data_IF_928202827911
#
_entry.id   IF_928202827911
#
_cell.length_a   1.000
_cell.length_b   1.000
_cell.length_c   1.000
_cell.angle_alpha   90.00
_cell.angle_beta   90.00
_cell.angle_gamma   90.00
#
_symmetry.space_group_name_H-M   'P 1'
#
loop_
_entity.id
_entity.type
_entity.pdbx_description
1 polymer ?
#
# COMPACT_ATOMS: atom_id res chain seq x y z
N UNK A 1 -9.57 -33.71 -24.64
CA UNK A 1 -9.32 -32.30 -24.20
C UNK A 1 -9.98 -31.74 -22.62
N UNK A 2 -9.24 -31.90 -21.82
CA UNK A 2 -10.01 -31.34 -20.61
C UNK A 2 -10.77 -29.58 -20.89
N UNK A 3 -11.91 -29.43 -20.81
CA UNK A 3 -11.88 -27.71 -21.14
C UNK A 3 -11.76 -27.04 -19.43
N UNK A 4 -10.69 -26.40 -20.06
CA UNK A 4 -10.40 -25.37 -18.66
C UNK A 4 -11.26 -24.57 -18.38
N UNK A 5 -11.89 -25.25 -17.50
CA UNK A 5 -12.74 -24.01 -16.58
C UNK A 5 -12.08 -22.39 -16.60
N UNK A 6 -13.52 -21.92 -17.19
CA UNK A 6 -13.07 -19.93 -17.12
C UNK A 6 -13.35 -19.90 -15.73
N UNK A 7 -12.56 -18.86 -15.29
CA UNK A 7 -12.34 -18.09 -13.83
C UNK A 7 -12.30 -16.95 -14.06
N UNK A 8 -11.83 -16.23 -12.70
CA UNK A 8 -12.18 -14.23 -12.95
C UNK A 8 -10.35 -14.34 -11.92
N UNK A 9 -9.91 -13.66 -12.74
CA UNK A 9 -9.08 -12.72 -11.81
C UNK A 9 -9.47 -11.86 -10.77
N UNK A 10 -8.99 -11.66 -9.78
CA UNK A 10 -9.72 -10.96 -8.49
C UNK A 10 -8.83 -9.73 -7.95
N UNK A 11 -9.56 -8.52 -7.71
CA UNK A 11 -9.06 -7.74 -7.15
C UNK A 11 -9.26 -7.93 -5.10
N UNK A 12 -8.72 -8.21 -4.35
CA UNK A 12 -9.16 -8.21 -2.82
C UNK A 12 -8.43 -7.13 -2.16
N UNK A 13 -9.58 -6.80 -1.39
CA UNK A 13 -8.86 -5.77 -0.14
C UNK A 13 -9.35 -6.62 1.20
N UNK A 14 -8.25 -5.49 2.20
CA UNK A 14 -8.72 -5.99 3.42
C UNK A 14 -8.55 -4.73 4.59
N UNK A 15 -9.35 -4.14 5.38
CA UNK A 15 -9.26 -3.27 6.28
C UNK A 15 -8.28 -3.15 7.42
N UNK A 16 -7.27 -4.42 7.49
CA UNK A 16 -6.57 -4.47 8.25
C UNK A 16 -5.15 -3.75 7.86
N UNK A 17 -4.78 -4.39 6.63
CA UNK A 17 -3.40 -3.46 5.77
C UNK A 17 -4.30 -2.76 4.42
N UNK A 18 -4.99 -1.54 4.67
CA UNK A 18 -5.60 -0.62 3.17
C UNK A 18 -4.63 -0.28 2.10
N UNK A 19 -3.21 -0.21 2.23
CA UNK A 19 -2.16 -0.23 1.37
C UNK A 19 -1.97 -0.99 0.98
N UNK A 20 -2.50 -2.63 0.59
CA UNK A 20 -2.26 -3.63 -0.33
C UNK A 20 -3.58 -4.14 -0.72
N UNK A 21 -3.15 -3.99 -1.88
CA UNK A 21 -4.59 -5.28 -2.99
C UNK A 21 -3.76 -6.59 -2.80
N UNK A 22 -4.58 -7.65 -2.84
CA UNK A 22 -4.06 -8.89 -3.17
C UNK A 22 -4.88 -9.30 -4.91
N UNK A 23 -4.04 -9.50 -5.65
CA UNK A 23 -4.58 -9.51 -7.24
C UNK A 23 -4.10 -11.31 -6.64
N UNK A 24 -4.94 -11.97 -7.44
CA UNK A 24 -5.25 -13.59 -7.97
C UNK A 24 -6.10 -14.15 -9.03
N UNK A 25 -5.80 -15.37 -9.06
CA UNK A 25 -7.08 -16.43 -10.09
C UNK A 25 -7.93 -17.02 -9.35
N UNK A 26 -9.09 -17.02 -9.52
CA UNK A 26 -10.16 -18.39 -8.89
C UNK A 26 -11.00 -18.68 -10.22
N UNK A 27 -11.02 -20.03 -10.15
CA UNK A 27 -12.50 -20.60 -10.39
C UNK A 27 -13.53 -20.34 -10.10
N UNK A 28 -13.91 -20.29 -8.72
CA UNK A 28 -14.52 -19.80 -7.67
C UNK A 28 -14.32 -18.71 -6.80
N UNK A 29 -14.60 -17.73 -7.00
CA UNK A 29 -14.00 -16.50 -6.24
C UNK A 29 -14.67 -16.60 -4.90
N UNK A 30 -16.24 -17.27 -4.16
CA UNK A 30 -16.49 -17.08 -3.26
C UNK A 30 -16.00 -18.41 -2.21
N UNK A 31 -15.50 -19.03 -2.98
CA UNK A 31 -14.75 -20.23 -1.93
C UNK A 31 -13.32 -20.20 -1.79
N UNK A 32 -12.77 -19.12 -2.64
CA UNK A 32 -11.58 -18.70 -2.10
C UNK A 32 -11.61 -17.71 -1.18
N UNK A 33 -12.18 -16.88 -1.56
CA UNK A 33 -12.54 -16.22 -0.20
C UNK A 33 -13.01 -16.24 1.15
N UNK A 34 -13.85 -17.31 1.11
CA UNK A 34 -13.72 -18.00 2.58
C UNK A 34 -12.65 -19.08 2.52
N UNK A 35 -12.35 -19.45 1.87
CA UNK A 35 -10.63 -20.27 2.38
C UNK A 35 -9.43 -19.16 2.63
N UNK A 36 -9.33 -18.01 2.17
CA UNK A 36 -8.80 -16.95 2.90
C UNK A 36 -8.92 -16.51 4.49
N UNK A 37 -10.09 -16.04 4.43
CA UNK A 37 -10.86 -15.79 5.82
C UNK A 37 -10.81 -17.25 6.91
N UNK A 38 -10.62 -17.99 6.31
CA UNK A 38 -10.51 -18.83 7.77
C UNK A 38 -9.01 -19.02 8.68
N UNK A 39 -8.76 -17.63 8.12
CA UNK A 39 -7.20 -18.02 8.95
C UNK A 39 -7.43 -16.71 9.98
N UNK A 40 -7.30 -17.04 11.10
CA UNK A 40 -7.92 -16.08 12.59
C UNK A 40 -6.37 -15.18 12.60
N UNK A 41 -5.63 -15.34 11.77
CA UNK A 41 -4.53 -14.27 12.21
C UNK A 41 -4.21 -12.99 11.32
N UNK A 42 -5.40 -12.42 11.30
CA UNK A 42 -6.10 -11.30 10.28
C UNK A 42 -7.34 -11.10 10.77
N UNK A 43 -7.26 -9.48 12.03
CA UNK A 43 -8.47 -8.63 12.89
C UNK A 43 -10.06 -8.79 11.98
N UNK A 44 -9.70 -8.54 10.16
CA UNK A 44 -10.53 -8.09 9.10
C UNK A 44 -10.72 -9.16 8.21
N UNK A 45 -11.68 -9.33 7.06
CA UNK A 45 -11.66 -10.52 6.29
C UNK A 45 -11.28 -9.57 4.87
N UNK A 46 -10.60 -10.65 4.14
CA UNK A 46 -10.68 -9.97 2.90
C UNK A 46 -11.89 -10.05 2.33
N UNK A 47 -12.25 -9.06 1.42
CA UNK A 47 -13.52 -8.60 0.14
C UNK A 47 -13.01 -8.53 -1.12
N UNK A 48 -14.24 -8.90 -1.99
CA UNK A 48 -13.54 -8.68 -3.31
C UNK A 48 -13.69 -7.32 -3.68
N UNK A 49 -13.37 -6.83 -4.09
CA UNK A 49 -13.01 -5.33 -4.83
C UNK A 49 -13.74 -4.98 -6.42
N UNK A 50 -13.15 -6.04 -6.89
CA UNK A 50 -13.13 -6.68 -8.42
C UNK A 50 -12.92 -7.58 -8.83
N UNK A 51 -13.33 -8.17 -10.08
CA UNK A 51 -13.16 -9.30 -10.51
C UNK A 51 -13.54 -9.27 -11.98
N UNK A 52 -12.93 -9.75 -12.93
CA UNK A 52 -12.56 -9.62 -14.30
C UNK A 52 -12.80 -11.26 -14.77
N UNK A 53 -13.53 -11.38 -15.79
CA UNK A 53 -13.61 -13.32 -16.04
C UNK A 53 -12.85 -13.27 -17.20
N UNK A 54 -12.08 -14.41 -17.07
CA UNK A 54 -10.67 -14.51 -18.13
C UNK A 54 -10.85 -15.97 -18.61
N UNK A 55 -10.78 -16.56 -19.93
CA UNK A 55 -10.68 -17.88 -20.25
C UNK A 55 -9.91 -18.27 -19.53
N UNK A 56 -8.64 -18.27 -19.55
CA UNK A 56 -7.58 -18.72 -19.11
C UNK A 56 -7.04 -18.41 -18.14
N UNK A 57 -6.23 -20.01 -17.51
CA UNK A 57 -6.18 -19.49 -16.26
C UNK A 57 -4.71 -18.82 -15.62
N UNK A 58 -3.69 -18.55 -16.77
CA UNK A 58 -2.46 -18.00 -17.06
C UNK A 58 -3.02 -16.59 -17.18
N UNK A 59 -4.38 -15.65 -16.93
CA UNK A 59 -4.02 -14.28 -16.81
C UNK A 59 -3.93 -13.62 -15.65
N UNK A 60 -3.53 -14.19 -14.78
CA UNK A 60 -3.40 -13.53 -13.44
C UNK A 60 -1.54 -13.69 -13.31
N UNK A 61 -0.87 -14.72 -13.84
CA UNK A 61 0.47 -14.51 -14.17
C UNK A 61 1.26 -13.45 -14.78
N UNK A 62 0.30 -13.52 -16.32
CA UNK A 62 0.76 -12.31 -17.07
C UNK A 62 0.58 -10.93 -16.46
N UNK A 63 -0.75 -10.72 -15.64
CA UNK A 63 -1.06 -9.86 -14.89
C UNK A 63 0.63 -8.95 -13.95
N UNK A 64 0.50 -10.55 -13.26
CA UNK A 64 1.53 -10.13 -11.95
C UNK A 64 2.76 -9.78 -13.12
N UNK A 65 3.40 -10.25 -14.14
CA UNK A 65 4.54 -10.07 -14.93
C UNK A 65 4.85 -8.52 -15.36
N UNK A 66 3.26 -8.29 -15.56
CA UNK A 66 3.15 -7.15 -16.37
C UNK A 66 3.65 -5.91 -15.06
N UNK A 67 3.08 -6.08 -14.15
CA UNK A 67 3.36 -5.11 -12.93
C UNK A 67 4.83 -5.36 -12.31
N UNK A 68 5.09 -6.16 -11.79
CA UNK A 68 6.68 -6.95 -11.73
C UNK A 68 7.57 -5.81 -12.50
N UNK A 69 7.08 -5.90 -14.16
CA UNK A 69 8.12 -5.19 -14.81
C UNK A 69 8.30 -4.00 -14.66
N UNK A 70 6.53 -3.37 -14.92
CA UNK A 70 6.31 -1.87 -14.77
C UNK A 70 6.96 -1.13 -13.48
N UNK A 71 6.70 -1.58 -12.24
CA UNK A 71 6.82 -1.53 -11.20
C UNK A 71 7.79 -2.54 -10.07
N UNK A 72 8.64 -3.23 -9.88
CA UNK A 72 9.42 -4.11 -8.83
C UNK A 72 8.84 -4.06 -7.35
N UNK A 73 8.91 -2.65 -7.47
CA UNK A 73 8.82 -2.47 -6.03
C UNK A 73 7.76 -2.39 -5.08
N UNK A 74 6.56 -2.73 -6.31
CA UNK A 74 4.88 -2.61 -5.76
C UNK A 74 4.53 -3.72 -4.67
N UNK A 75 5.13 -4.69 -5.48
CA UNK A 75 5.09 -6.15 -4.99
C UNK A 75 5.54 -6.72 -3.70
N UNK A 76 5.14 -7.13 -2.44
CA UNK A 76 5.42 -7.44 -1.55
C UNK A 76 6.19 -8.30 -1.37
N UNK A 77 7.36 -8.25 -0.98
CA UNK A 77 8.56 -9.70 -0.84
C UNK A 77 8.98 -9.92 0.74
N UNK A 78 8.68 -11.41 0.87
CA UNK A 78 9.17 -11.70 2.12
C UNK A 78 10.01 -12.38 2.46
N UNK A 79 11.02 -12.29 3.34
CA UNK A 79 12.20 -13.54 3.52
C UNK A 79 12.02 -13.90 4.53
N UNK A 80 11.84 -15.14 4.87
CA UNK A 80 11.72 -16.04 6.60
C UNK A 80 12.43 -17.16 6.63
N UNK A 81 12.92 -17.38 7.64
CA UNK A 81 13.95 -18.48 7.85
C UNK A 81 14.70 -18.92 6.78
N UNK A 82 15.38 -17.93 6.15
CA UNK A 82 16.84 -17.82 4.64
C UNK A 82 15.96 -18.06 3.76
N UNK A 83 14.50 -18.37 3.14
CA UNK A 83 14.08 -18.34 2.07
C UNK A 83 12.92 -16.79 1.34
N UNK A 84 13.36 -16.33 0.42
CA UNK A 84 12.47 -15.33 -0.04
C UNK A 84 11.55 -16.48 -0.55
N UNK A 85 10.04 -15.45 -0.29
CA UNK A 85 8.76 -15.35 -1.01
C UNK A 85 8.17 -14.49 -1.60
N UNK A 86 7.95 -14.53 -2.99
CA UNK A 86 7.21 -12.98 -3.42
C UNK A 86 5.72 -13.40 -3.44
N UNK A 87 5.07 -12.55 -2.68
CA UNK A 87 3.68 -12.49 -2.57
C UNK A 87 2.80 -11.96 -3.34
N UNK A 88 1.94 -12.35 -3.20
CA UNK A 88 0.25 -11.44 -4.50
C UNK A 88 -0.30 -10.64 -4.11
N UNK A 89 0.65 -9.92 -3.31
CA UNK A 89 0.41 -8.45 -2.53
C UNK A 89 1.20 -7.56 -3.24
N UNK A 90 0.01 -6.32 -3.46
CA UNK A 90 0.67 -5.23 -4.37
C UNK A 90 0.66 -3.84 -3.24
N UNK A 91 1.17 -3.17 -2.89
CA UNK A 91 1.62 -1.82 -2.79
C UNK A 91 0.60 -0.90 -3.34
N UNK A 92 -0.40 -0.91 -3.73
CA UNK A 92 -1.30 -0.02 -4.86
C UNK A 92 -2.48 0.51 -4.19
N UNK A 93 -3.19 1.50 -4.56
CA UNK A 93 -4.45 1.63 -4.36
C UNK A 93 -5.62 0.58 -4.80
N UNK A 94 -6.43 0.65 -4.42
CA UNK A 94 -7.66 -0.45 -4.85
C UNK A 94 -8.21 0.00 -6.36
N UNK A 95 -8.12 1.63 -6.55
CA UNK A 95 -8.63 1.83 -7.85
C UNK A 95 -7.62 1.76 -8.98
N UNK A 96 -6.14 1.94 -8.63
CA UNK A 96 -4.97 1.61 -9.47
C UNK A 96 -4.97 0.40 -9.64
N UNK A 97 -5.19 -0.20 -9.35
CA UNK A 97 -5.26 -2.01 -9.62
C UNK A 97 -6.26 -2.52 -10.23
N UNK A 98 -7.70 -1.45 -10.39
CA UNK A 98 -9.15 -1.87 -11.13
C UNK A 98 -8.50 -0.81 -12.37
N UNK A 99 -8.24 0.36 -12.26
CA UNK A 99 -7.58 0.86 -13.74
C UNK A 99 -6.45 0.03 -14.22
N UNK A 100 -6.04 -0.44 -14.00
CA UNK A 100 -4.95 -1.74 -14.90
C UNK A 100 -6.34 -2.87 -15.58
N UNK A 101 -7.04 -3.18 -15.12
CA UNK A 101 -7.97 -4.45 -15.50
C UNK A 101 -8.93 -3.42 -16.18
N UNK A 102 -9.28 -2.35 -16.13
CA UNK A 102 -10.20 -1.83 -16.59
C UNK A 102 -9.59 -1.05 -17.95
N UNK A 103 -8.40 -0.67 -18.52
CA UNK A 103 -7.52 -0.61 -19.57
C UNK A 103 -7.29 -1.93 -20.35
N UNK A 104 -7.37 -2.93 -19.46
CA UNK A 104 -6.85 -4.22 -20.06
C UNK A 104 -8.49 -4.89 -20.95
N UNK A 105 -9.81 -4.67 -20.10
CA UNK A 105 -10.73 -4.80 -20.55
C UNK A 105 -11.45 -3.90 -21.84
N UNK A 106 -10.71 -2.71 -21.49
CA UNK A 106 -11.09 -2.06 -22.76
C UNK A 106 -10.52 -2.38 -24.45
N UNK A 107 -8.95 -2.58 -23.71
CA UNK A 107 -8.44 -2.74 -25.23
C UNK A 107 -8.76 -4.38 -26.08
N UNK A 108 -9.06 -5.30 -24.80
CA UNK A 108 -10.02 -6.50 -25.41
C UNK A 108 -11.38 -6.61 -25.92
N UNK A 109 -11.90 -5.38 -25.36
CA UNK A 109 -13.35 -5.27 -25.96
C UNK A 109 -14.50 -5.95 -24.84
N UNK A 110 -13.46 -6.08 -23.59
CA UNK A 110 -14.30 -7.17 -22.99
C UNK A 110 -14.48 -6.59 -21.68
N UNK A 111 -15.48 -5.26 -21.75
CA UNK A 111 -15.95 -4.26 -20.44
C UNK A 111 -16.45 -5.30 -19.52
N UNK A 112 -17.77 -5.86 -20.57
CA UNK A 112 -19.07 -6.24 -19.53
C UNK A 112 -18.32 -7.62 -18.87
N UNK A 113 -17.42 -8.06 -18.87
CA UNK A 113 -16.68 -8.87 -17.94
C UNK A 113 -15.90 -8.87 -17.05
N UNK A 114 -15.56 -7.38 -16.67
CA UNK A 114 -15.11 -6.48 -15.67
C UNK A 114 -16.43 -6.31 -14.48
N UNK A 115 -16.10 -6.60 -13.21
CA UNK A 115 -17.46 -5.86 -12.26
C UNK A 115 -16.61 -5.42 -10.83
N UNK A 116 -17.01 -4.34 -10.78
CA UNK A 116 -16.81 -3.88 -9.25
C UNK A 116 -17.85 -4.05 -8.41
N UNK A 117 -17.18 -4.02 -7.03
CA UNK A 117 -17.86 -4.34 -6.34
C UNK A 117 -17.82 -2.96 -5.00
N UNK A 118 -18.73 -2.44 -4.33
CA UNK A 118 -18.73 -1.52 -3.44
C UNK A 118 -19.04 -2.56 -2.10
N UNK A 119 -18.42 -1.83 -0.81
CA UNK A 119 -18.53 -2.82 0.67
C UNK A 119 -19.97 -2.31 0.83
N UNK A 120 -20.44 -3.45 1.56
CA UNK A 120 -22.02 -3.43 2.25
C UNK A 120 -22.53 -3.93 3.50
N UNK A 121 -23.14 -3.32 4.08
CA UNK A 121 -23.85 -3.98 5.55
C UNK A 121 -22.55 -4.05 6.50
N UNK A 122 -22.23 -4.84 7.00
CA UNK A 122 -21.00 -5.21 8.19
C UNK A 122 -19.20 -4.67 7.06
N UNK A 123 -19.72 -4.99 6.39
CA UNK A 123 -18.47 -4.16 5.62
C UNK A 123 -17.68 -2.82 5.51
N UNK A 124 -18.89 -2.30 5.52
CA UNK A 124 -18.38 -0.75 6.04
C UNK A 124 -18.44 -0.22 7.47
N UNK A 125 -19.05 -1.31 8.02
CA UNK A 125 -18.78 -0.97 9.76
C UNK A 125 -17.22 -1.08 10.04
N UNK A 126 -16.98 -2.78 9.46
CA UNK A 126 -15.35 -3.23 9.57
C UNK A 126 -14.61 -2.21 9.13
N UNK A 127 -14.74 -1.22 8.08
CA UNK A 127 -13.91 -0.19 7.32
C UNK A 127 -13.49 0.89 8.28
N UNK A 128 -14.59 1.21 8.98
CA UNK A 128 -14.87 2.32 10.25
C UNK A 128 -14.03 1.95 10.97
N UNK A 129 -14.64 1.03 11.62
CA UNK A 129 -13.52 0.52 13.09
C UNK A 129 -12.26 -0.32 12.72
N UNK A 130 -11.74 -0.74 11.91
CA UNK A 130 -10.46 -0.26 11.42
C UNK A 130 -9.80 0.87 11.04
N UNK A 131 -10.53 1.68 10.53
CA UNK A 131 -9.63 3.62 10.52
C UNK A 131 -9.82 4.02 11.43
N UNK A 132 -10.56 3.51 13.00
CA UNK A 132 -10.48 4.19 14.24
C UNK A 132 -9.29 3.77 14.69
N UNK A 133 -9.51 2.52 14.95
CA UNK A 133 -8.17 1.95 15.48
C UNK A 133 -6.94 2.50 14.78
N UNK A 134 -6.96 2.84 13.15
CA UNK A 134 -5.66 3.28 12.72
C UNK A 134 -5.29 4.50 13.60
N UNK A 135 -6.22 5.49 13.30
CA UNK A 135 -6.26 6.82 14.07
C UNK A 135 -5.61 6.73 15.62
N UNK A 136 -6.46 6.25 16.46
CA UNK A 136 -6.39 6.09 17.56
C UNK A 136 -4.68 5.11 17.91
N UNK A 137 -4.14 4.11 16.85
CA UNK A 137 -2.43 4.60 16.93
C UNK A 137 -1.69 5.12 16.39
N UNK A 138 -1.99 6.23 15.26
CA UNK A 138 -1.45 7.05 14.66
C UNK A 138 -1.69 8.13 15.85
N UNK A 139 -2.21 8.77 16.43
CA UNK A 139 -2.22 9.61 17.50
C UNK A 139 -1.75 9.23 18.61
N UNK A 140 -1.34 8.20 19.04
CA UNK A 140 -0.75 7.66 19.97
C UNK A 140 0.74 7.53 19.82
N UNK A 141 0.94 7.68 18.75
CA UNK A 141 2.26 8.14 18.10
C UNK A 141 2.94 9.21 18.13
N UNK A 142 4.09 9.60 19.31
CA UNK A 142 4.13 10.58 19.31
C UNK A 142 5.20 11.19 17.95
N UNK A 143 4.74 12.55 17.88
CA UNK A 143 5.45 13.31 16.43
C UNK A 143 6.42 13.16 16.44
N UNK A 144 6.92 12.79 15.39
CA UNK A 144 8.43 12.86 14.22
C UNK A 144 8.88 13.80 15.23
N UNK A 145 10.05 13.17 15.63
CA UNK A 145 10.89 14.19 16.50
C UNK A 145 12.62 14.30 15.34
N UNK A 146 13.29 15.47 14.99
CA UNK A 146 14.72 14.89 14.27
C UNK A 146 15.65 15.28 15.25
N UNK A 147 15.73 16.14 16.34
CA UNK A 147 16.46 15.86 17.20
C UNK A 147 16.80 14.85 17.84
N UNK A 148 15.14 13.92 18.15
CA UNK A 148 15.38 12.58 19.19
C UNK A 148 15.87 11.29 17.96
N UNK A 149 16.49 11.58 16.75
CA UNK A 149 16.52 10.88 15.25
C UNK A 149 17.99 11.53 15.25
N UNK A 150 18.50 12.53 15.72
CA UNK A 150 19.97 12.97 15.54
C UNK A 150 20.04 13.41 14.51
N UNK A 151 19.15 13.96 13.69
CA UNK A 151 19.29 15.14 12.43
C UNK A 151 19.12 17.23 13.56
N UNK A 152 19.87 17.25 13.12
CA UNK A 152 20.34 19.17 13.16
C UNK A 152 19.40 19.96 12.25
N UNK A 153 19.02 20.43 13.08
CA UNK A 153 18.11 21.98 11.94
C UNK A 153 19.48 22.33 11.14
N UNK A 154 18.93 22.66 9.64
CA UNK A 154 19.79 22.79 8.43
C UNK A 154 20.03 21.87 7.81
N UNK A 155 19.90 20.37 8.36
CA UNK A 155 20.30 19.26 7.21
C UNK A 155 18.90 19.22 6.16
N UNK A 156 19.26 18.29 4.72
CA UNK A 156 18.75 18.54 3.58
C UNK A 156 18.27 16.95 4.10
N UNK A 157 16.94 17.32 3.27
CA UNK A 157 16.24 15.88 3.15
C UNK A 157 15.34 16.10 1.83
N UNK A 158 15.12 14.84 1.10
CA UNK A 158 14.73 14.69 -0.23
C UNK A 158 13.60 14.16 0.22
N UNK A 159 12.48 14.35 -0.81
CA UNK A 159 11.00 13.46 -1.07
C UNK A 159 11.73 12.07 -2.06
N UNK A 160 11.08 11.21 -1.22
CA UNK A 160 10.99 10.05 -1.75
C UNK A 160 10.48 10.22 -3.58
N UNK A 161 11.49 9.55 -4.50
CA UNK A 161 10.60 9.26 -5.87
C UNK A 161 11.10 10.97 -6.51
N UNK A 162 11.27 11.94 -5.75
CA UNK A 162 11.53 12.97 -6.34
C UNK A 162 12.47 13.41 -5.75
N UNK A 163 13.78 13.10 -6.11
CA UNK A 163 15.23 13.75 -5.77
C UNK A 163 15.28 14.96 -6.32
N UNK A 164 14.45 15.95 -6.89
CA UNK A 164 14.66 16.91 -7.64
C UNK A 164 14.69 17.86 -6.37
N UNK A 165 13.24 17.17 -5.51
CA UNK A 165 12.76 18.11 -4.35
C UNK A 165 13.38 17.93 -3.32
N UNK A 166 14.54 18.80 -3.03
CA UNK A 166 14.86 19.09 -1.26
C UNK A 166 14.14 19.98 -0.50
N UNK A 167 13.98 19.16 0.76
CA UNK A 167 13.41 20.41 1.56
C UNK A 167 15.10 20.69 3.10
N UNK A 168 14.67 21.96 3.97
CA UNK A 168 15.89 21.97 4.97
C UNK A 168 15.05 21.84 6.15
N UNK A 169 15.40 20.98 7.33
CA UNK A 169 14.93 21.02 8.69
C UNK A 169 15.11 22.86 9.22
N UNK A 170 14.01 22.67 9.55
CA UNK A 170 13.74 24.06 10.39
C UNK A 170 13.82 24.01 11.69
N UNK A 171 13.38 23.25 12.68
CA UNK A 171 13.05 22.65 13.92
C UNK A 171 12.72 21.45 14.02
N UNK A 172 12.65 21.37 15.14
CA UNK A 172 12.11 19.91 15.70
C UNK A 172 11.33 18.99 14.82
N UNK A 173 10.04 19.77 14.51
CA UNK A 173 9.39 19.54 13.75
C UNK A 173 8.58 19.71 12.11
N UNK A 174 9.27 20.86 12.05
CA UNK A 174 9.14 21.85 10.64
C UNK A 174 10.36 21.53 9.99
N UNK A 175 9.94 21.18 8.16
CA UNK A 175 10.70 21.65 7.48
C UNK A 175 10.23 22.64 6.56
N UNK A 176 11.67 23.60 5.62
CA UNK A 176 10.98 24.33 4.50
C UNK A 176 11.58 23.62 3.11
N UNK A 177 10.56 23.83 2.37
CA UNK A 177 10.99 23.49 0.47
C UNK A 177 9.80 24.41 0.03
N UNK A 178 10.76 24.37 -1.22
CA UNK A 178 10.23 25.87 -1.81
C UNK A 178 9.82 27.09 -1.36
N UNK A 179 9.84 27.32 -0.39
CA UNK A 179 9.86 28.89 0.48
C UNK A 179 8.42 28.58 1.47
N UNK A 180 7.68 27.49 1.45
CA UNK A 180 7.37 27.08 2.80
C UNK A 180 7.71 26.44 3.43
N UNK A 181 7.11 26.64 4.68
CA UNK A 181 7.35 26.39 6.25
C UNK A 181 6.54 25.15 6.53
N UNK A 182 6.54 23.86 6.96
CA UNK A 182 5.40 23.10 7.10
C UNK A 182 5.82 21.83 7.98
N UNK A 183 4.95 20.68 8.37
CA UNK A 183 5.44 19.60 8.72
C UNK A 183 5.66 18.48 7.67
N UNK A 184 5.94 17.45 7.81
CA UNK A 184 6.52 16.66 7.01
C UNK A 184 5.37 16.11 6.24
N UNK A 185 3.91 15.74 7.31
CA UNK A 185 2.75 15.35 6.28
C UNK A 185 2.56 16.38 5.58
N UNK A 186 2.42 17.16 5.75
CA UNK A 186 1.71 18.58 5.29
C UNK A 186 2.33 19.23 3.79
N UNK A 187 3.68 19.16 4.06
CA UNK A 187 4.58 19.28 2.60
C UNK A 187 4.68 18.05 2.19
N UNK A 188 4.67 17.08 1.92
CA UNK A 188 4.62 15.97 1.09
C UNK A 188 3.15 15.84 0.75
N UNK A 189 1.87 15.88 1.23
CA UNK A 189 0.76 15.73 0.94
C UNK A 189 0.28 17.08 -0.12
N UNK A 190 1.13 18.44 -0.35
CA UNK A 190 1.08 19.06 -0.81
C UNK A 190 1.65 19.11 -2.44
N UNK A 191 2.85 18.57 -2.17
CA UNK A 191 3.99 18.09 -3.27
C UNK A 191 3.44 17.25 -3.95
N UNK A 192 2.82 16.03 -3.31
CA UNK A 192 2.40 14.62 -4.19
C UNK A 192 0.78 15.07 -4.65
N UNK A 193 0.01 15.89 -4.07
CA UNK A 193 -0.93 15.67 -5.00
C UNK A 193 -1.80 15.41 -4.25
N UNK A 194 -1.98 14.67 -3.34
CA UNK A 194 -2.72 13.23 -2.70
C UNK A 194 -3.97 14.74 -1.83
N UNK A 195 -5.10 13.98 -1.56
CA UNK A 195 -6.39 14.40 -1.36
C UNK A 195 -6.51 13.79 0.12
N UNK A 196 -5.53 12.91 0.57
CA UNK A 196 -5.83 11.70 1.91
C UNK A 196 -4.70 11.88 2.79
N UNK A 197 -4.85 11.95 4.41
CA UNK A 197 -3.49 12.08 5.15
C UNK A 197 -2.20 11.35 4.83
N UNK A 198 -1.10 11.78 4.92
CA UNK A 198 0.20 11.10 4.39
C UNK A 198 0.93 10.92 6.13
N UNK A 199 1.60 9.90 5.86
CA UNK A 199 2.46 9.90 7.73
C UNK A 199 3.95 9.98 6.73
N UNK A 200 3.77 11.34 7.14
CA UNK A 200 5.07 12.52 6.36
C UNK A 200 6.54 11.86 6.27
N UNK A 201 6.96 11.27 7.80
CA UNK A 201 8.03 10.74 7.85
C UNK A 201 8.75 9.19 6.86
N UNK A 202 7.30 8.76 5.82
CA UNK A 202 7.85 7.91 5.36
C UNK A 202 8.02 8.46 4.09
N UNK A 203 8.01 9.60 3.49
CA UNK A 203 8.26 10.29 2.53
C UNK A 203 9.50 11.05 2.22
N UNK A 204 9.88 11.24 3.15
CA UNK A 204 11.11 12.26 2.91
C UNK A 204 12.50 11.01 3.20
N UNK A 205 13.52 11.11 3.10
CA UNK A 205 14.73 10.63 3.23
C UNK A 205 15.67 11.28 3.67
N UNK A 206 16.65 10.88 4.44
CA UNK A 206 17.60 11.81 4.86
C UNK A 206 18.81 10.67 4.57
N UNK A 207 20.42 10.74 3.99
CA UNK A 207 21.23 9.63 3.90
C UNK A 207 21.04 8.30 3.80
N UNK A 208 19.99 8.44 2.61
CA UNK A 208 19.48 7.24 1.39
C UNK A 208 18.79 6.56 2.45
N UNK A 209 17.67 6.87 3.99
CA UNK A 209 16.98 5.59 4.32
C UNK A 209 15.56 7.20 4.61
N UNK A 210 14.41 6.61 4.72
CA UNK A 210 12.95 6.97 5.41
C UNK A 210 13.52 7.72 6.61
N UNK A 211 12.79 8.25 6.80
CA UNK A 211 12.97 9.31 8.33
C UNK A 211 12.44 8.17 9.15
N UNK A 212 11.22 7.58 8.73
CA UNK A 212 10.06 6.27 9.56
C UNK A 212 11.34 5.60 9.51
N UNK A 213 12.14 5.06 8.76
CA UNK A 213 13.08 3.82 9.10
C UNK A 213 14.58 4.03 10.07
N UNK A 214 14.56 5.78 10.15
CA UNK A 214 15.34 6.22 11.37
C UNK A 214 14.99 6.01 12.77
N UNK A 215 13.65 6.42 12.56
CA UNK A 215 12.85 6.48 13.97
C UNK A 215 12.86 5.07 15.01
N UNK A 216 12.51 3.77 13.70
CA UNK A 216 12.18 2.78 14.12
C UNK A 216 13.72 1.86 14.80
N UNK A 217 15.10 2.27 13.81
CA UNK A 217 15.77 2.19 14.29
C UNK A 217 16.59 2.55 15.67
N UNK A 218 15.83 4.28 16.34
CA UNK A 218 16.71 4.60 16.88
C UNK A 218 15.77 4.32 18.44
N UNK A 219 14.05 3.93 18.18
CA UNK A 219 13.51 3.39 19.19
C UNK A 219 13.61 1.80 19.21
N UNK A 220 14.62 0.74 18.66
CA UNK A 220 14.89 -0.18 18.89
C UNK A 220 16.38 -0.19 19.58
N UNK A 221 17.40 0.38 19.34
CA UNK A 221 18.33 0.80 20.03
C UNK A 221 17.91 1.32 21.61
N UNK A 222 17.39 2.15 22.16
CA UNK A 222 16.36 2.77 23.41
C UNK A 222 16.11 1.98 24.53
N UNK A 223 15.44 0.61 23.09
CA UNK A 223 14.79 -0.79 24.16
C UNK A 223 15.64 -1.51 24.61
N UNK A 224 17.14 -1.34 24.07
CA UNK A 224 18.16 -2.05 24.43
C UNK A 224 19.10 -1.56 25.60
N UNK A 225 19.08 -0.42 26.27
CA UNK A 225 19.72 0.24 26.81
C UNK A 225 18.78 0.27 28.43
#
# INVERSE_FOLDING_TARGET
MKQEKDGVIYILTNPSFPEYVKIGYATNVQERLRSLNRSECIPFAFRVYATYEVPVRLGDKVLHSLIDRLNPGLRAIETFDGKTRTKEFYALAPEDAYALLESIATISGTKDKLKRFTPEGHEITDEQVAAEVRAEVEERRTPFSFQKCGIEAGSKIVLDGHEDVTATVKDDRQIECQGEIGSLSGLARKLLGTSYPLQGPKYWIYNGKTLDKIREEKEAQDVHK
#
